data_IF_242642497996
#
_entry.id   IF_242642497996
#
_cell.length_a   1.000
_cell.length_b   1.000
_cell.length_c   1.000
_cell.angle_alpha   90.00
_cell.angle_beta   90.00
_cell.angle_gamma   90.00
#
_symmetry.space_group_name_H-M   'P 1'
#
loop_
_entity.id
_entity.type
_entity.pdbx_description
1 polymer ?
#
# COMPACT_ATOMS: atom_id res chain seq x y z
N UNK A 1 -21.92 19.16 -14.94
CA UNK A 1 -20.70 18.51 -14.48
C UNK A 1 -19.38 18.37 -15.00
N UNK A 2 -18.01 18.59 -14.60
CA UNK A 2 -16.78 18.70 -14.78
C UNK A 2 -16.62 17.25 -14.98
N UNK A 3 -16.32 16.74 -16.71
CA UNK A 3 -16.00 15.47 -17.12
C UNK A 3 -14.28 15.54 -16.22
N UNK A 4 -13.91 14.51 -15.69
CA UNK A 4 -12.93 13.88 -14.82
C UNK A 4 -12.08 13.39 -15.33
N UNK A 5 -10.71 13.02 -14.86
CA UNK A 5 -10.24 11.72 -15.16
C UNK A 5 -10.28 10.87 -13.86
N UNK A 6 -10.44 9.60 -14.02
CA UNK A 6 -10.75 8.96 -12.85
C UNK A 6 -9.32 7.04 -13.45
N UNK A 7 -8.60 6.91 -12.37
CA UNK A 7 -8.41 5.88 -12.84
C UNK A 7 -8.44 4.73 -11.53
N UNK A 8 -9.41 3.41 -11.52
CA UNK A 8 -9.45 2.55 -10.57
C UNK A 8 -8.63 1.51 -10.80
N UNK A 9 -7.89 0.89 -9.87
CA UNK A 9 -7.24 0.05 -9.74
C UNK A 9 -7.64 -1.11 -9.32
N UNK A 10 -7.31 -2.33 -10.33
CA UNK A 10 -8.42 -3.44 -9.86
C UNK A 10 -7.77 -4.49 -9.00
N UNK A 11 -6.19 -4.40 -8.03
CA UNK A 11 -6.13 -4.50 -7.27
C UNK A 11 -5.35 -6.24 -8.24
N UNK A 12 -5.32 -6.77 -9.50
CA UNK A 12 -5.32 -8.07 -9.69
C UNK A 12 -4.60 -9.30 -9.09
N UNK A 13 -3.42 -8.75 -8.22
CA UNK A 13 -3.04 -10.04 -7.64
C UNK A 13 -2.99 -10.43 -6.54
N UNK A 14 -4.17 -9.88 -5.63
CA UNK A 14 -4.87 -10.31 -4.21
C UNK A 14 -6.20 -9.88 -4.96
N UNK A 15 -7.43 -10.95 -3.49
CA UNK A 15 -8.72 -10.42 -4.04
C UNK A 15 -9.31 -9.43 -2.89
N UNK A 16 -8.61 -8.59 -2.31
CA UNK A 16 -9.12 -7.39 -1.48
C UNK A 16 -10.31 -6.37 -2.46
N UNK A 17 -9.92 -6.34 -3.71
CA UNK A 17 -11.04 -5.25 -4.55
C UNK A 17 -12.17 -6.35 -5.34
N UNK A 18 -13.25 -6.50 -5.18
CA UNK A 18 -14.18 -6.86 -6.04
C UNK A 18 -14.06 -6.74 -7.24
N UNK A 19 -14.12 -7.19 -8.17
CA UNK A 19 -14.19 -7.24 -9.74
C UNK A 19 -15.55 -6.69 -10.45
N UNK A 20 -15.94 -7.16 -9.76
CA UNK A 20 -17.54 -6.70 -10.12
C UNK A 20 -18.51 -4.87 -9.63
N UNK A 21 -17.42 -4.61 -8.62
CA UNK A 21 -17.70 -3.74 -8.04
C UNK A 21 -16.64 -2.44 -9.09
N UNK A 22 -15.63 -2.91 -9.02
CA UNK A 22 -14.55 -2.37 -10.42
C UNK A 22 -15.84 -2.20 -11.95
N UNK A 23 -16.25 -3.32 -11.98
CA UNK A 23 -16.86 -3.49 -13.31
C UNK A 23 -17.91 -2.22 -13.30
N UNK A 24 -18.96 -2.12 -12.54
CA UNK A 24 -19.65 -1.47 -12.19
C UNK A 24 -19.69 0.25 -12.09
N UNK A 25 -18.46 0.49 -10.85
CA UNK A 25 -17.84 1.88 -10.95
C UNK A 25 -17.71 2.33 -12.26
N UNK A 26 -16.81 1.52 -13.05
CA UNK A 26 -16.47 2.15 -14.25
C UNK A 26 -17.43 2.28 -15.65
N UNK A 27 -18.50 1.48 -15.05
CA UNK A 27 -19.93 1.66 -15.84
C UNK A 27 -20.38 3.03 -15.96
N UNK A 28 -20.79 3.35 -14.20
CA UNK A 28 -21.44 4.59 -13.82
C UNK A 28 -20.95 5.48 -14.48
N UNK A 29 -19.44 5.39 -13.99
CA UNK A 29 -18.73 6.76 -14.63
C UNK A 29 -18.84 6.64 -15.61
N UNK A 30 -18.27 6.07 -16.34
CA UNK A 30 -18.49 6.43 -17.98
C UNK A 30 -19.48 6.43 -18.55
N UNK A 31 -20.90 6.43 -18.23
CA UNK A 31 -22.10 6.81 -18.44
C UNK A 31 -22.22 8.58 -18.51
N UNK A 32 -21.76 8.81 -17.18
CA UNK A 32 -21.74 10.25 -16.77
C UNK A 32 -20.97 10.56 -17.50
N UNK A 33 -20.06 10.66 -18.25
CA UNK A 33 -18.74 11.37 -19.23
C UNK A 33 -17.65 11.41 -18.68
N UNK A 34 -17.27 10.97 -17.65
CA UNK A 34 -15.82 10.56 -17.01
C UNK A 34 -15.06 9.68 -17.76
N UNK A 35 -14.33 10.08 -18.01
CA UNK A 35 -12.96 9.48 -18.60
C UNK A 35 -12.11 8.65 -17.64
N UNK A 36 -12.62 7.24 -17.64
CA UNK A 36 -12.02 6.01 -16.94
C UNK A 36 -10.90 5.34 -17.36
N UNK A 37 -9.91 4.88 -16.58
CA UNK A 37 -8.78 4.21 -17.17
C UNK A 37 -9.12 2.75 -15.97
N UNK A 38 -8.52 1.81 -16.24
CA UNK A 38 -8.54 0.99 -15.31
C UNK A 38 -7.32 0.01 -15.36
N UNK A 39 -6.31 0.21 -14.37
CA UNK A 39 -5.01 -0.59 -14.07
C UNK A 39 -5.25 -1.93 -13.16
N UNK A 40 -4.36 -2.54 -13.77
CA UNK A 40 -3.90 -4.03 -13.35
C UNK A 40 -3.58 -4.25 -11.52
N UNK A 41 -2.44 -3.65 -11.22
CA UNK A 41 -2.09 -3.26 -9.49
C UNK A 41 -1.51 -1.65 -9.40
N UNK A 42 -1.87 -1.13 -9.23
CA UNK A 42 -1.22 0.20 -8.10
C UNK A 42 -0.11 -0.42 -7.67
N UNK A 43 0.16 -0.65 -6.58
CA UNK A 43 1.32 -1.62 -6.26
C UNK A 43 2.54 -2.26 -6.71
N UNK A 44 2.35 -2.93 -7.92
CA UNK A 44 3.28 -3.18 -9.00
C UNK A 44 3.68 -2.10 -9.46
N UNK A 45 3.00 -1.05 -10.01
CA UNK A 45 3.44 0.29 -10.76
C UNK A 45 4.26 1.02 -10.36
N UNK A 46 4.20 1.10 -8.59
CA UNK A 46 4.91 1.84 -7.80
C UNK A 46 6.13 0.74 -7.84
N UNK A 47 6.06 -0.23 -7.24
CA UNK A 47 7.39 -1.27 -7.16
C UNK A 47 8.08 -1.41 -8.55
N UNK A 48 7.68 -1.24 -9.57
CA UNK A 48 8.50 -1.37 -11.15
C UNK A 48 8.63 0.16 -11.17
N UNK A 49 8.00 1.25 -10.87
CA UNK A 49 8.45 2.57 -11.43
C UNK A 49 7.90 2.91 -12.66
N UNK A 50 6.70 2.53 -13.46
CA UNK A 50 5.90 2.57 -14.17
C UNK A 50 6.41 3.73 -14.77
N UNK A 51 6.39 4.35 -16.03
CA UNK A 51 6.31 5.21 -16.80
C UNK A 51 4.97 5.70 -17.02
N UNK A 52 3.99 5.51 -16.31
CA UNK A 52 2.95 6.07 -16.52
C UNK A 52 2.42 6.78 -15.11
N UNK A 53 3.16 6.54 -13.96
CA UNK A 53 2.47 6.55 -12.70
C UNK A 53 2.11 8.30 -12.37
N UNK A 54 3.20 9.11 -13.11
CA UNK A 54 2.64 10.60 -13.28
C UNK A 54 1.81 10.66 -14.11
N UNK A 55 0.77 10.05 -14.84
CA UNK A 55 -0.35 10.14 -15.77
C UNK A 55 -1.46 9.87 -14.68
N UNK A 56 -1.10 8.90 -13.77
CA UNK A 56 -2.35 8.43 -12.43
C UNK A 56 -2.18 9.24 -11.55
N UNK A 57 -1.17 9.60 -10.94
CA UNK A 57 -1.00 10.49 -9.92
C UNK A 57 -2.12 11.98 -10.48
N UNK A 58 -2.37 12.47 -11.64
CA UNK A 58 -3.29 13.44 -12.05
C UNK A 58 -4.53 13.19 -11.98
N UNK A 59 -4.93 12.18 -11.70
CA UNK A 59 -6.45 11.34 -11.92
C UNK A 59 -7.07 11.69 -10.37
N UNK A 60 -8.09 11.63 -10.04
CA UNK A 60 -9.12 10.92 -8.94
C UNK A 60 -8.69 9.39 -8.82
N UNK A 61 -8.22 8.92 -8.08
CA UNK A 61 -7.96 7.46 -7.77
C UNK A 61 -8.79 6.65 -6.91
N UNK A 62 -9.62 5.66 -7.74
CA UNK A 62 -9.96 4.57 -6.94
C UNK A 62 -9.39 3.06 -6.93
N UNK A 63 -8.84 3.42 -5.22
CA UNK A 63 -8.02 2.12 -5.09
C UNK A 63 -8.34 1.89 -3.63
N UNK A 64 -7.07 1.05 -2.96
CA UNK A 64 -7.33 0.63 -2.03
C UNK A 64 -7.61 1.68 -0.93
N UNK A 65 -7.34 1.43 0.46
CA UNK A 65 -7.17 2.76 1.36
C UNK A 65 -6.50 4.13 0.83
N UNK A 66 -7.10 5.14 1.59
CA UNK A 66 -6.16 6.39 0.92
C UNK A 66 -5.00 6.45 1.28
N UNK A 67 -5.14 6.71 2.52
CA UNK A 67 -3.51 6.60 3.32
C UNK A 67 -2.51 5.81 3.13
N UNK A 68 -3.01 4.14 2.19
CA UNK A 68 -1.56 3.43 1.59
C UNK A 68 -1.18 3.81 0.02
N UNK A 69 -2.31 5.00 -0.52
CA UNK A 69 -2.48 5.05 -1.60
C UNK A 69 -1.42 6.27 -1.68
N UNK A 70 -1.89 7.57 -0.66
CA UNK A 70 -0.92 8.48 -0.15
C UNK A 70 0.57 8.42 0.15
N UNK A 71 0.87 7.65 0.65
CA UNK A 71 1.98 6.77 1.34
C UNK A 71 3.00 6.84 0.10
N UNK A 72 2.06 5.80 -0.94
CA UNK A 72 2.82 5.19 -2.49
C UNK A 72 3.26 6.64 -3.21
N UNK A 73 2.50 7.94 -3.19
CA UNK A 73 2.69 8.51 -4.24
C UNK A 73 3.79 9.77 -3.78
N UNK A 74 3.43 9.71 -2.21
CA UNK A 74 4.72 10.49 -1.11
C UNK A 74 6.16 10.00 -1.50
N UNK A 75 6.10 8.64 -1.25
CA UNK A 75 7.63 7.52 -1.70
C UNK A 75 7.86 8.26 -3.05
N UNK A 76 7.24 8.19 -3.98
CA UNK A 76 7.79 8.65 -5.59
C UNK A 76 7.68 9.99 -5.31
N UNK A 77 7.57 11.22 -4.50
CA UNK A 77 7.26 12.51 -5.03
C UNK A 77 6.36 12.57 -6.06
N UNK A 78 5.40 12.05 -6.12
CA UNK A 78 4.14 12.64 -7.21
C UNK A 78 2.88 13.19 -6.13
N UNK A 79 2.62 14.17 -6.60
CA UNK A 79 0.96 14.85 -6.55
C UNK A 79 0.29 13.39 -5.73
N UNK A 80 -0.94 14.23 -5.41
CA UNK A 80 -2.20 13.28 -5.20
C UNK A 80 -3.31 14.09 -5.74
N UNK A 81 -4.23 13.63 -6.30
CA UNK A 81 -5.73 14.15 -6.43
C UNK A 81 -6.76 13.24 -5.60
N UNK A 82 -7.87 13.43 -5.59
CA UNK A 82 -8.55 12.82 -4.88
C UNK A 82 -8.78 11.26 -4.52
N UNK A 83 -8.64 10.99 -3.59
CA UNK A 83 -8.02 9.18 -3.31
C UNK A 83 -9.80 9.17 -2.54
N UNK A 84 -10.00 7.71 -3.34
CA UNK A 84 -11.47 7.00 -2.81
C UNK A 84 -11.19 5.58 -2.57
N UNK A 85 -11.37 4.94 -1.30
CA UNK A 85 -11.63 3.89 -0.52
C UNK A 85 -12.40 2.99 -1.56
N UNK A 86 -12.26 2.48 -2.28
CA UNK A 86 -13.06 1.15 -3.00
C UNK A 86 -12.85 -0.35 -2.58
N UNK A 87 -12.01 -0.67 -1.37
CA UNK A 87 -11.67 -1.35 -0.61
C UNK A 87 -12.97 -1.46 0.59
N UNK A 88 -13.11 -0.45 1.27
CA UNK A 88 -13.92 -0.52 2.48
C UNK A 88 -15.46 0.07 2.02
N UNK A 89 -15.05 1.08 1.01
CA UNK A 89 -16.61 1.62 0.99
C UNK A 89 -17.68 1.30 -0.15
N UNK A 90 -18.82 0.39 -0.30
CA UNK A 90 -19.89 0.43 -1.53
C UNK A 90 -19.71 1.34 -2.46
N UNK A 91 -20.18 0.73 -3.42
CA UNK A 91 -20.39 1.83 -4.88
C UNK A 91 -20.89 2.59 -4.91
N UNK A 92 -22.25 2.55 -3.73
CA UNK A 92 -23.05 3.32 -3.73
C UNK A 92 -22.46 4.95 -3.14
N UNK A 93 -21.71 4.56 -2.18
CA UNK A 93 -21.05 5.69 -1.37
C UNK A 93 -19.91 6.45 -1.97
N UNK A 94 -19.63 5.52 -2.97
CA UNK A 94 -18.41 5.98 -3.55
C UNK A 94 -19.02 6.83 -4.85
N UNK A 95 -20.20 6.58 -5.39
CA UNK A 95 -20.53 6.71 -7.15
C UNK A 95 -21.24 8.22 -6.14
N UNK A 96 -21.84 8.41 -5.11
CA UNK A 96 -22.41 9.81 -4.28
C UNK A 96 -21.12 10.49 -4.29
N UNK A 97 -19.83 10.46 -4.21
CA UNK A 97 -19.10 11.06 -4.03
C UNK A 97 -18.80 12.09 -5.88
N UNK A 98 -19.20 11.49 -6.66
CA UNK A 98 -19.70 11.49 -7.71
C UNK A 98 -20.74 12.66 -8.22
N UNK A 99 -21.49 12.49 -7.69
CA UNK A 99 -22.96 13.41 -7.60
C UNK A 99 -24.00 12.34 -8.42
N UNK A 100 -23.45 11.10 -8.13
CA UNK A 100 -24.31 9.57 -8.76
C UNK A 100 -25.29 9.45 -7.83
N UNK A 101 -26.72 9.20 -7.83
CA UNK A 101 -27.52 8.11 -7.43
C UNK A 101 -27.61 7.08 -8.05
N UNK A 102 -26.95 6.32 -7.16
CA UNK A 102 -27.36 4.77 -7.82
C UNK A 102 -28.11 4.08 -6.87
N UNK A 103 -29.40 3.43 -7.64
CA UNK A 103 -30.06 2.59 -7.51
C UNK A 103 -29.89 1.08 -7.74
N UNK A 104 -29.26 0.31 -6.42
CA UNK A 104 -29.32 -0.72 -6.10
C UNK A 104 -30.45 -1.95 -7.18
N UNK A 105 -31.66 -1.23 -7.09
CA UNK A 105 -32.52 -2.10 -7.68
C UNK A 105 -32.99 -2.05 -9.06
N UNK A 106 -32.61 -1.05 -9.77
CA UNK A 106 -32.61 -0.81 -10.93
C UNK A 106 -31.30 -0.26 -11.47
N UNK A 107 -30.11 -0.56 -11.09
CA UNK A 107 -29.01 -0.62 -11.33
C UNK A 107 -28.71 -1.76 -12.94
N UNK A 108 -28.42 -0.82 -14.07
CA UNK A 108 -28.02 -1.67 -15.16
C UNK A 108 -26.79 -2.93 -14.74
N UNK A 109 -26.54 -3.96 -15.35
CA UNK A 109 -25.16 -4.69 -15.12
C UNK A 109 -24.14 -3.96 -15.49
N UNK A 110 -22.67 -4.49 -15.22
CA UNK A 110 -21.83 -3.64 -15.59
C UNK A 110 -21.36 -3.80 -17.11
N UNK A 111 -21.12 -3.22 -17.93
CA UNK A 111 -20.88 -2.82 -19.42
C UNK A 111 -20.19 -4.17 -19.65
N UNK A 112 -20.64 -5.17 -20.54
CA UNK A 112 -19.40 -6.58 -21.06
C UNK A 112 -18.25 -6.21 -21.23
N UNK A 113 -17.93 -5.90 -22.20
CA UNK A 113 -16.95 -4.83 -22.23
C UNK A 113 -16.03 -4.71 -21.22
N UNK A 114 -16.20 -3.84 -20.74
CA UNK A 114 -15.77 -3.75 -19.53
C UNK A 114 -15.09 -4.79 -18.28
N UNK A 115 -16.22 -6.26 -18.47
CA UNK A 115 -16.14 -6.68 -17.66
C UNK A 115 -15.10 -7.91 -17.90
N UNK A 116 -14.89 -7.89 -19.77
CA UNK A 116 -13.98 -8.40 -20.45
C UNK A 116 -12.37 -7.53 -20.50
N UNK A 117 -12.35 -6.62 -20.08
CA UNK A 117 -11.27 -5.85 -19.78
C UNK A 117 -10.42 -5.83 -18.52
N UNK A 118 -11.51 -6.09 -17.39
CA UNK A 118 -10.96 -6.59 -15.82
C UNK A 118 -10.27 -8.12 -16.09
N UNK A 119 -11.24 -8.89 -16.62
CA UNK A 119 -10.69 -10.26 -16.86
C UNK A 119 -9.22 -10.17 -18.07
N UNK A 120 -9.13 -9.47 -18.92
CA UNK A 120 -7.85 -9.30 -19.52
C UNK A 120 -6.72 -8.49 -18.48
N UNK A 121 -6.90 -8.02 -17.76
CA UNK A 121 -6.17 -7.43 -17.01
C UNK A 121 -4.89 -8.50 -16.56
N UNK A 122 -3.27 -8.32 -16.95
CA UNK A 122 -2.26 -9.10 -16.13
C UNK A 122 -2.44 -9.11 -14.68
N UNK A 123 -2.26 -10.81 -14.69
CA UNK A 123 -2.89 -11.21 -12.83
C UNK A 123 -1.07 -12.08 -12.65
N UNK A 124 -0.47 -11.47 -11.40
CA UNK A 124 0.42 -12.47 -10.86
C UNK A 124 -0.18 -13.06 -9.52
N UNK A 125 -0.73 -13.98 -9.42
CA UNK A 125 -1.82 -14.53 -8.24
C UNK A 125 -0.08 -14.82 -7.35
N UNK A 126 0.23 -14.52 -6.36
CA UNK A 126 1.05 -15.43 -5.52
C UNK A 126 2.63 -14.60 -6.06
N UNK A 127 3.12 -13.91 -6.72
CA UNK A 127 4.11 -13.15 -6.71
C UNK A 127 3.57 -11.13 -6.93
N UNK A 128 2.51 -11.11 -5.53
CA UNK A 128 2.17 -9.59 -5.65
C UNK A 128 3.47 -8.65 -4.88
N UNK A 129 3.18 -7.64 -5.39
CA UNK A 129 4.45 -6.05 -4.66
C UNK A 129 4.00 -6.34 -3.54
N UNK A 130 4.62 -7.12 -2.44
CA UNK A 130 4.98 -6.99 -1.36
C UNK A 130 6.36 -6.12 -0.69
N UNK A 131 6.07 -5.49 -0.27
CA UNK A 131 6.81 -4.09 0.57
C UNK A 131 6.23 -3.15 1.39
N UNK A 132 7.29 -2.63 2.51
CA UNK A 132 6.67 -1.66 3.10
C UNK A 132 6.54 -0.28 2.19
N UNK A 133 5.60 0.78 3.12
CA UNK A 133 5.91 2.21 2.72
C UNK A 133 5.71 2.96 3.96
N UNK A 134 5.93 4.15 4.60
CA UNK A 134 6.23 4.78 5.04
C UNK A 134 5.33 5.94 5.04
N UNK A 135 4.24 5.49 5.93
CA UNK A 135 3.26 6.96 5.90
C UNK A 135 4.38 8.27 6.72
N UNK A 136 4.54 9.19 5.99
CA UNK A 136 5.20 10.19 6.53
C UNK A 136 4.36 11.06 7.50
N UNK A 137 3.10 11.20 7.49
CA UNK A 137 2.53 11.63 8.83
C UNK A 137 2.78 11.21 10.03
N UNK A 138 2.88 10.34 10.04
CA UNK A 138 2.94 9.15 11.55
C UNK A 138 4.19 9.28 11.55
N UNK A 139 5.42 8.62 10.98
CA UNK A 139 6.62 8.46 11.14
C UNK A 139 7.82 9.13 12.04
N UNK A 140 8.01 8.80 13.02
CA UNK A 140 8.80 9.50 13.98
C UNK A 140 10.19 9.80 13.86
N UNK A 141 10.61 8.65 12.75
CA UNK A 141 12.44 8.42 12.43
C UNK A 141 12.39 7.72 13.37
N UNK A 142 12.14 6.89 14.36
CA UNK A 142 12.60 5.99 15.44
C UNK A 142 13.87 5.07 15.34
N UNK A 143 13.65 4.55 14.12
CA UNK A 143 14.23 3.48 13.63
C UNK A 143 13.72 2.17 14.38
N UNK A 144 13.25 1.84 14.59
CA UNK A 144 13.02 0.53 15.31
C UNK A 144 12.34 -0.58 14.22
N UNK A 145 11.98 -0.07 12.79
CA UNK A 145 11.77 -0.83 11.44
C UNK A 145 12.90 -1.21 11.44
N UNK A 146 13.96 -0.36 10.74
CA UNK A 146 15.41 -0.61 10.35
C UNK A 146 15.90 -1.52 11.44
N UNK A 147 15.67 -1.46 13.11
CA UNK A 147 16.38 -2.59 13.76
C UNK A 147 16.28 -3.71 14.05
N UNK A 148 14.83 -4.00 13.45
CA UNK A 148 13.70 -4.86 13.58
C UNK A 148 14.30 -5.66 11.79
N UNK A 149 13.70 -4.86 11.04
CA UNK A 149 14.01 -5.97 10.00
C UNK A 149 15.61 -6.46 9.48
N UNK A 150 15.18 -8.01 8.90
CA UNK A 150 16.86 -8.70 8.82
C UNK A 150 17.53 -8.42 7.29
N UNK A 151 16.10 -8.22 6.48
CA UNK A 151 16.46 -8.14 4.82
C UNK A 151 16.75 -6.95 4.23
N UNK A 152 16.84 -5.82 5.00
CA UNK A 152 18.04 -4.50 5.00
C UNK A 152 17.31 -3.83 3.91
N UNK A 153 15.81 -3.58 4.50
CA UNK A 153 15.09 -3.47 3.48
C UNK A 153 14.82 -1.83 3.70
N UNK A 154 15.68 -1.33 4.89
CA UNK A 154 15.42 -0.03 5.82
C UNK A 154 16.41 0.12 5.59
N UNK A 155 17.05 2.30 5.85
CA UNK A 155 18.39 2.75 5.69
C UNK A 155 17.87 4.16 6.23
N UNK A 156 18.57 4.65 7.02
CA UNK A 156 18.72 5.72 7.87
C UNK A 156 19.47 7.03 7.19
N UNK A 157 19.09 7.99 6.64
CA UNK A 157 20.14 9.02 5.87
C UNK A 157 19.39 10.34 6.53
N UNK A 158 20.05 11.14 6.75
CA UNK A 158 20.11 12.60 7.34
C UNK A 158 19.07 12.38 8.30
N UNK A 159 19.17 11.48 9.39
CA UNK A 159 18.10 11.01 10.64
C UNK A 159 16.70 10.81 10.44
N UNK A 160 16.63 10.66 9.01
CA UNK A 160 15.16 10.12 8.09
C UNK A 160 14.87 8.63 7.60
N UNK A 161 14.80 8.13 8.32
CA UNK A 161 13.97 6.18 7.86
C UNK A 161 13.62 6.13 6.34
N UNK A 162 14.17 5.35 5.39
CA UNK A 162 13.63 5.43 4.48
C UNK A 162 13.95 3.90 4.05
N UNK A 163 12.84 3.32 2.97
CA UNK A 163 12.54 1.82 2.63
C UNK A 163 13.70 2.58 0.78
N UNK A 164 14.89 1.33 0.81
CA UNK A 164 15.94 1.77 0.00
C UNK A 164 15.86 0.16 -0.41
N UNK A 165 15.79 -0.98 -0.82
CA UNK A 165 15.48 -1.88 -1.21
C UNK A 165 14.06 -2.78 -0.61
N UNK A 166 12.96 -2.02 -1.27
CA UNK A 166 11.76 -2.72 -1.13
C UNK A 166 11.47 -4.21 -1.13
N UNK A 167 12.05 -4.63 -2.43
CA UNK A 167 12.23 -5.93 -2.95
C UNK A 167 12.74 -6.96 -2.33
N UNK A 168 13.78 -6.29 -1.17
CA UNK A 168 14.04 -7.93 -0.21
C UNK A 168 13.46 -8.13 1.07
N UNK A 169 12.13 -7.37 1.01
CA UNK A 169 10.69 -7.46 1.76
C UNK A 169 10.41 -9.16 1.28
N UNK A 170 11.00 -9.92 3.16
CA UNK A 170 10.53 -11.51 2.87
C UNK A 170 9.15 -11.21 2.45
N UNK A 171 8.24 -12.07 1.58
CA UNK A 171 6.83 -11.74 1.18
C UNK A 171 5.82 -12.21 2.58
N UNK A 172 4.82 -11.67 2.59
CA UNK A 172 3.67 -11.49 3.71
C UNK A 172 4.57 -11.79 5.22
N UNK A 173 5.48 -10.94 5.41
CA UNK A 173 6.34 -10.64 6.53
C UNK A 173 6.15 -9.04 7.23
N UNK A 174 4.90 -8.73 7.94
CA UNK A 174 4.51 -7.54 8.29
C UNK A 174 5.16 -7.30 9.65
N UNK A 175 5.91 -7.88 9.83
CA UNK A 175 6.68 -7.78 11.83
C UNK A 175 7.19 -6.30 11.63
N UNK A 176 7.95 -5.80 11.24
CA UNK A 176 8.51 -4.17 11.08
C UNK A 176 7.35 -3.18 11.42
N UNK A 177 6.00 -3.53 10.82
CA UNK A 177 5.33 -2.46 11.49
C UNK A 177 4.44 -2.86 12.42
N UNK A 178 4.35 -4.38 12.93
CA UNK A 178 4.15 -4.53 14.26
C UNK A 178 4.56 -3.86 15.35
N UNK A 179 5.95 -3.70 15.26
CA UNK A 179 6.95 -3.16 16.23
C UNK A 179 6.89 -1.53 15.85
N UNK A 180 5.77 -1.19 15.26
CA UNK A 180 6.21 0.45 14.85
C UNK A 180 5.22 1.12 15.88
N UNK A 181 6.10 2.03 16.47
CA UNK A 181 5.14 2.60 18.11
C UNK A 181 4.01 3.83 17.27
N UNK A 182 4.32 3.98 16.29
CA UNK A 182 3.37 5.02 15.46
C UNK A 182 2.95 4.79 14.55
N UNK A 183 2.41 3.27 14.35
CA UNK A 183 1.67 2.34 13.13
C UNK A 183 1.91 3.26 11.57
N UNK A 184 3.34 3.40 11.26
CA UNK A 184 3.60 4.25 10.31
C UNK A 184 4.00 3.36 9.15
N UNK A 185 4.40 2.37 9.20
CA UNK A 185 4.43 1.42 8.18
C UNK A 185 3.59 0.55 7.72
N UNK A 186 3.48 0.72 6.59
CA UNK A 186 1.85 -0.10 5.81
C UNK A 186 2.58 -0.80 4.29
N UNK A 187 2.06 -1.69 4.72
CA UNK A 187 1.67 -2.91 3.58
C UNK A 187 0.76 -3.22 2.83
N UNK A 188 0.18 -2.42 1.87
CA UNK A 188 -1.04 -2.55 0.98
C UNK A 188 -1.38 -3.58 0.75
N UNK A 189 -0.65 -4.44 0.64
CA UNK A 189 -1.20 -6.04 0.60
C UNK A 189 -1.76 -6.82 1.38
N UNK A 190 -1.67 -6.65 2.73
CA UNK A 190 -1.55 -6.75 3.49
C UNK A 190 -2.95 -6.98 4.19
N UNK A 191 -3.72 -8.24 5.17
CA UNK A 191 -4.89 -8.47 5.07
C UNK A 191 -6.16 -7.31 6.11
N UNK A 192 -5.08 -7.13 7.03
CA UNK A 192 -5.81 -6.41 7.60
C UNK A 192 -4.93 -4.79 8.70
N UNK A 193 -6.23 -4.39 9.02
CA UNK A 193 -5.92 -2.82 9.21
C UNK A 193 -5.12 -2.96 11.14
N UNK A 194 -4.22 -1.36 10.80
CA UNK A 194 -3.74 -0.22 10.15
C UNK A 194 -2.53 -0.85 9.48
N UNK A 195 -1.96 -2.00 9.60
CA UNK A 195 -1.03 -2.48 8.56
C UNK A 195 -0.95 -2.33 6.89
N UNK A 196 -2.75 -2.15 6.58
CA UNK A 196 -2.98 -2.28 5.24
C UNK A 196 -2.93 -0.82 4.51
N UNK A 197 -3.14 -0.01 5.49
CA UNK A 197 -3.17 1.28 5.28
C UNK A 197 -5.05 2.29 5.88
N UNK A 198 -5.66 0.71 6.60
CA UNK A 198 -6.86 1.33 7.21
C UNK A 198 -6.33 1.67 8.64
N UNK A 199 -7.74 2.43 9.12
CA UNK A 199 -8.08 3.36 10.60
C UNK A 199 -8.30 2.64 11.63
N UNK A 200 -8.94 1.49 11.11
CA UNK A 200 -9.31 0.12 12.15
C UNK A 200 -8.48 -0.26 13.16
N UNK A 201 -8.44 -0.64 14.22
CA UNK A 201 -7.51 -1.57 14.49
C UNK A 201 -7.87 -3.15 14.76
N UNK A 202 -7.78 -3.79 13.50
CA UNK A 202 -8.10 -5.13 13.57
C UNK A 202 -7.39 -6.13 14.02
N UNK A 203 -5.99 -6.15 14.08
CA UNK A 203 -4.87 -6.71 15.36
C UNK A 203 -4.77 -6.01 16.94
N UNK A 204 -5.22 -6.49 17.55
CA UNK A 204 -4.93 -6.37 19.15
C UNK A 204 -3.36 -7.58 19.10
N UNK A 205 -2.26 -6.46 19.16
CA UNK A 205 -1.26 -6.92 20.25
C UNK A 205 -0.98 -6.60 21.33
N UNK A 206 -0.16 -7.81 22.71
CA UNK A 206 0.36 -7.07 23.83
C UNK A 206 1.39 -6.22 23.75
N UNK A 207 1.82 -5.06 24.02
CA UNK A 207 2.58 -4.00 23.71
C UNK A 207 4.11 -4.54 24.13
N UNK A 208 3.68 -5.07 25.95
CA UNK A 208 4.50 -5.25 26.49
C UNK A 208 5.50 -6.67 25.61
N UNK A 209 4.97 -7.75 25.17
CA UNK A 209 5.16 -8.69 24.94
C UNK A 209 5.89 -8.33 23.11
N UNK A 210 5.18 -6.93 22.19
CA UNK A 210 6.13 -6.72 21.54
C UNK A 210 7.65 -5.83 21.75
N UNK A 211 7.87 -5.18 22.95
CA UNK A 211 8.89 -4.91 23.34
C UNK A 211 9.76 -5.72 23.45
N UNK A 212 9.31 -6.89 24.79
CA UNK A 212 10.19 -7.61 25.12
C UNK A 212 10.79 -7.96 23.95
N UNK A 213 10.59 -8.46 22.78
CA UNK A 213 10.88 -9.14 21.70
C UNK A 213 11.88 -8.16 20.81
N UNK A 214 11.46 -6.78 20.37
CA UNK A 214 12.29 -6.21 20.47
C UNK A 214 13.70 -5.95 20.79
N UNK A 215 13.20 -5.53 21.99
CA UNK A 215 14.67 -5.48 22.83
C UNK A 215 15.85 -6.61 23.00
N UNK A 216 15.09 -7.64 23.03
CA UNK A 216 16.57 -9.31 22.82
C UNK A 216 16.61 -8.76 21.55
N UNK A 217 15.97 -8.94 20.44
CA UNK A 217 16.49 -8.61 19.33
C UNK A 217 17.51 -7.44 19.44
N UNK A 218 17.52 -6.22 19.69
CA UNK A 218 18.55 -5.14 19.54
C UNK A 218 20.04 -5.31 20.22
N UNK A 219 19.26 -6.74 21.60
CA UNK A 219 20.60 -6.93 22.71
C UNK A 219 21.63 -7.63 21.42
N UNK A 220 20.86 -8.68 20.74
CA UNK A 220 21.42 -9.50 19.86
C UNK A 220 22.64 -8.79 18.96
N UNK A 221 22.14 -8.05 18.15
CA UNK A 221 22.37 -7.77 17.38
C UNK A 221 23.57 -6.33 17.94
N UNK A 222 23.66 -6.11 19.01
CA UNK A 222 24.64 -5.36 19.23
C UNK A 222 25.58 -6.19 20.10
N UNK A 223 25.68 -7.82 20.38
CA UNK A 223 26.09 -8.91 20.53
C UNK A 223 26.96 -8.98 19.34
N UNK A 224 26.64 -8.72 18.47
CA UNK A 224 26.96 -9.37 17.16
C UNK A 224 27.39 -8.73 16.51
N UNK A 225 27.73 -7.63 16.34
CA UNK A 225 28.83 -5.78 16.12
C UNK A 225 29.98 -6.26 16.86
N UNK A 226 29.74 -6.11 18.64
CA UNK A 226 31.02 -6.46 19.31
C UNK A 226 31.64 -7.44 18.91
N UNK A 227 31.52 -9.03 18.74
CA UNK A 227 32.20 -9.68 18.46
C UNK A 227 32.81 -9.48 17.10
N UNK A 228 32.17 -9.07 16.10
CA UNK A 228 32.81 -8.61 14.70
C UNK A 228 34.02 -7.33 14.68
N UNK A 229 33.96 -6.81 15.80
CA UNK A 229 35.06 -5.45 15.96
C UNK A 229 36.13 -6.24 16.92
N UNK A 230 35.83 -7.42 17.74
CA UNK A 230 36.59 -8.23 18.52
C UNK A 230 37.35 -8.86 17.31
N UNK A 231 36.78 -9.45 16.66
CA UNK A 231 37.61 -10.09 15.30
C UNK A 231 38.63 -9.50 14.57
N UNK A 232 38.13 -8.57 13.70
CA UNK A 232 39.00 -7.34 12.84
C UNK A 232 40.14 -7.18 14.22
N UNK A 233 39.69 -6.57 15.22
CA UNK A 233 41.17 -6.11 16.24
C UNK A 233 41.97 -7.56 16.46
N UNK A 234 42.17 -8.59 16.19
CA UNK A 234 42.81 -9.95 16.32
C UNK A 234 43.43 -10.06 14.81
N UNK A 235 43.14 -9.74 13.85
CA UNK A 235 43.92 -10.06 12.65
C UNK A 235 44.33 -8.60 11.96
N UNK A 236 44.85 -7.52 13.19
CA UNK A 236 45.54 -6.72 13.06
C UNK A 236 46.54 -6.51 13.35
N UNK A 237 47.31 -7.62 14.00
CA UNK A 237 48.24 -7.85 14.63
C UNK A 237 49.40 -8.79 14.62
#
# INVERSE_FOLDING_TARGET
>A
MRNKKITICACTSRSFIDKNKVALLATELKEKGHEVAIIADLCEMVMSRSNDLAEVAETEILACYPRAIQAQMDWLNLPTNKLHDIRNNEADAILSEFDIVFDQANSKEADPPIIDQIKGLPSAPGADAWYPIIDKSKCTNCGKCHDFCLFGVYTIENKAIKVVQPQNCKNNCPACARVCPSKAIIFPKYAKSPINGGTIEEEQFDPEALDNMYQERLKYRLRQRRTGISLQKNNNK
#
